data_IF_650749698740
#
_entry.id   IF_650749698740
#
_cell.length_a   1.000
_cell.length_b   1.000
_cell.length_c   1.000
_cell.angle_alpha   90.00
_cell.angle_beta   90.00
_cell.angle_gamma   90.00
#
_symmetry.space_group_name_H-M   'P 1'
#
loop_
_entity.id
_entity.type
_entity.pdbx_description
1 polymer ?
#
# COMPACT_ATOMS: atom_id res chain seq x y z
N UNK A 1 34.45 22.57 27.19
CA UNK A 1 33.29 21.52 27.64
C UNK A 1 32.89 21.25 26.01
N UNK A 2 33.49 20.13 25.25
CA UNK A 2 32.69 19.67 24.45
C UNK A 2 31.55 19.16 24.63
N UNK A 3 30.04 18.99 24.18
CA UNK A 3 29.22 18.46 24.24
C UNK A 3 29.52 17.42 22.96
N UNK A 4 29.39 16.22 23.36
CA UNK A 4 29.40 15.03 22.14
C UNK A 4 28.13 14.81 21.81
N UNK A 5 27.60 15.06 20.80
CA UNK A 5 26.66 15.13 20.67
C UNK A 5 25.86 13.76 20.50
N UNK A 6 25.43 12.91 21.17
CA UNK A 6 24.59 11.75 21.30
C UNK A 6 23.81 12.00 20.00
N UNK A 7 23.45 10.60 19.32
CA UNK A 7 23.28 10.49 17.87
C UNK A 7 21.51 10.60 17.77
N UNK A 8 21.17 11.26 16.74
CA UNK A 8 20.19 11.65 16.51
C UNK A 8 19.69 10.05 16.13
N UNK A 9 18.72 9.94 17.01
CA UNK A 9 17.73 8.42 17.59
C UNK A 9 16.47 8.85 16.21
N UNK A 10 16.41 8.09 15.25
CA UNK A 10 15.68 8.06 13.92
C UNK A 10 14.57 7.43 14.90
N UNK A 11 13.78 8.68 14.92
CA UNK A 11 12.00 8.66 16.02
C UNK A 11 11.32 7.99 14.90
N UNK A 12 11.44 8.12 14.10
CA UNK A 12 10.44 7.49 13.01
C UNK A 12 10.66 5.62 12.74
N UNK A 13 11.52 5.44 12.88
CA UNK A 13 12.06 4.15 12.85
C UNK A 13 12.13 3.20 14.06
N UNK A 14 12.05 3.87 14.84
CA UNK A 14 12.15 3.66 16.26
C UNK A 14 10.29 3.69 16.42
N UNK A 15 9.47 4.41 16.42
CA UNK A 15 7.73 4.01 16.08
C UNK A 15 7.95 3.08 15.27
N UNK A 16 8.26 3.25 14.23
CA UNK A 16 7.77 1.64 13.12
C UNK A 16 8.02 0.22 14.22
N UNK A 17 9.15 0.38 14.75
CA UNK A 17 9.89 -1.33 15.24
C UNK A 17 8.84 -1.20 16.62
N UNK A 18 8.67 -0.65 17.34
CA UNK A 18 8.27 -0.41 18.64
C UNK A 18 6.43 -0.42 18.76
N UNK A 19 5.90 0.11 17.51
CA UNK A 19 4.28 0.73 17.60
C UNK A 19 3.84 -0.24 18.38
N UNK A 20 4.08 -1.59 17.88
CA UNK A 20 2.85 -2.87 17.25
C UNK A 20 2.76 -3.63 19.07
N UNK A 21 4.13 -3.67 19.63
CA UNK A 21 4.15 -4.13 21.08
C UNK A 21 3.32 -3.16 21.77
N UNK A 22 3.64 -1.63 21.93
CA UNK A 22 3.49 -0.45 22.47
C UNK A 22 1.77 -0.68 22.58
N UNK A 23 1.25 -0.23 21.45
CA UNK A 23 -0.39 -0.50 21.16
C UNK A 23 -1.15 -1.69 21.43
N UNK A 24 -0.10 -3.12 21.44
CA UNK A 24 -0.58 -3.99 21.99
C UNK A 24 -0.86 -4.10 23.38
N UNK A 25 0.30 -3.20 24.05
CA UNK A 25 0.16 -3.85 25.68
C UNK A 25 -0.66 -2.41 26.37
N UNK A 26 -0.78 -1.31 25.48
CA UNK A 26 -1.67 -0.36 25.96
C UNK A 26 -3.21 -0.85 25.94
N UNK A 27 -3.65 -1.26 24.81
CA UNK A 27 -4.84 -1.96 24.61
C UNK A 27 -5.11 -3.23 25.54
N UNK A 28 -4.65 -4.01 25.19
CA UNK A 28 -4.55 -5.91 25.63
C UNK A 28 -4.41 -5.37 27.30
N UNK A 29 -3.37 -4.64 28.11
CA UNK A 29 -2.69 -4.30 29.36
C UNK A 29 -3.62 -3.64 30.48
N UNK A 30 -4.45 -3.12 29.63
CA UNK A 30 -5.18 -1.84 30.20
C UNK A 30 -6.77 -2.21 30.98
N UNK A 31 -7.35 -1.51 31.62
CA UNK A 31 -8.81 -1.88 32.03
C UNK A 31 -9.38 -1.64 30.65
N UNK A 32 -10.18 -3.01 30.50
CA UNK A 32 -10.92 -3.24 29.17
C UNK A 32 -12.26 -2.64 28.62
N UNK A 33 -12.12 -1.86 29.74
CA UNK A 33 -13.86 -1.43 29.90
C UNK A 33 -13.94 -0.18 28.86
N UNK A 34 -13.48 0.28 28.28
CA UNK A 34 -13.73 1.49 27.37
C UNK A 34 -13.29 1.34 25.70
N UNK A 35 -12.52 0.21 25.73
CA UNK A 35 -11.81 -0.20 23.94
C UNK A 35 -13.38 -1.25 23.47
N UNK A 36 -12.73 -0.35 22.30
CA UNK A 36 -14.21 -0.97 21.23
C UNK A 36 -13.57 -2.39 21.02
N UNK A 37 -14.26 -3.56 20.29
CA UNK A 37 -13.65 -5.04 20.36
C UNK A 37 -13.15 -5.16 18.76
N UNK A 38 -13.16 -4.30 18.06
CA UNK A 38 -12.76 -3.61 16.74
C UNK A 38 -11.24 -3.45 16.97
N UNK A 39 -11.25 -2.59 18.29
CA UNK A 39 -9.41 -1.86 18.15
C UNK A 39 -8.74 -2.86 19.14
N UNK A 40 -9.65 -3.75 20.18
CA UNK A 40 -9.11 -4.39 20.90
C UNK A 40 -8.82 -5.79 19.67
N UNK A 41 -9.08 -6.25 18.93
CA UNK A 41 -9.51 -7.55 17.56
C UNK A 41 -7.95 -6.66 17.28
N UNK A 42 -8.26 -5.61 16.48
CA UNK A 42 -6.58 -5.31 15.84
C UNK A 42 -5.60 -4.84 16.78
N UNK A 43 -5.51 -4.64 18.06
CA UNK A 43 -4.09 -4.40 18.86
C UNK A 43 -3.33 -6.22 19.27
N UNK A 44 -4.46 -7.20 19.17
CA UNK A 44 -4.52 -8.81 18.93
C UNK A 44 -3.25 -9.34 18.36
N UNK A 45 -3.16 -8.39 17.14
CA UNK A 45 -2.64 -8.67 15.72
C UNK A 45 -3.92 -10.14 14.64
N UNK A 46 -3.58 -10.38 13.91
CA UNK A 46 -4.25 -10.63 12.89
C UNK A 46 -2.97 -12.32 12.99
N UNK A 47 -4.00 -13.27 12.35
CA UNK A 47 -3.89 -14.58 12.33
C UNK A 47 -2.79 -14.60 11.63
N UNK A 48 -1.71 -16.11 12.08
CA UNK A 48 -0.25 -16.27 11.21
C UNK A 48 -0.51 -16.61 9.41
N UNK A 49 -2.09 -16.97 9.73
CA UNK A 49 -2.46 -17.47 7.81
C UNK A 49 -3.00 -16.06 7.32
N UNK A 50 -2.32 -16.23 6.05
CA UNK A 50 -2.93 -15.16 5.24
C UNK A 50 -3.47 -15.47 4.13
N UNK A 51 -5.00 -15.37 3.43
CA UNK A 51 -5.53 -15.98 2.70
C UNK A 51 -5.09 -14.89 1.32
N UNK A 52 -4.61 -15.97 0.10
CA UNK A 52 -4.00 -14.74 -1.12
C UNK A 52 -4.87 -15.18 -2.25
N UNK A 53 -5.41 -14.28 -2.77
CA UNK A 53 -6.15 -13.88 -4.02
C UNK A 53 -5.85 -13.52 -5.26
N UNK A 54 -6.05 -13.86 -6.55
CA UNK A 54 -5.94 -13.16 -7.50
C UNK A 54 -6.95 -12.05 -8.30
N UNK A 55 -7.58 -11.67 -7.29
CA UNK A 55 -8.79 -10.66 -7.31
C UNK A 55 -9.64 -10.45 -6.74
N UNK A 56 -10.44 -9.60 -5.96
CA UNK A 56 -11.57 -8.96 -5.48
C UNK A 56 -12.85 -8.00 -6.21
N UNK A 57 -13.47 -7.69 -5.70
CA UNK A 57 -14.62 -6.57 -5.76
C UNK A 57 -14.06 -5.25 -4.10
N UNK A 58 -13.85 -4.60 -4.47
CA UNK A 58 -13.39 -3.06 -3.54
C UNK A 58 -14.84 -2.44 -3.97
N UNK A 59 -15.51 -1.75 -3.17
CA UNK A 59 -16.12 -0.62 -3.53
C UNK A 59 -16.96 -0.61 -4.54
N UNK A 60 -17.59 -1.59 -5.01
CA UNK A 60 -17.87 -1.70 -6.13
C UNK A 60 -17.33 -2.04 -7.41
N UNK A 61 -16.09 -1.77 -7.71
CA UNK A 61 -14.87 -2.10 -8.45
C UNK A 61 -14.07 -3.46 -8.82
N UNK A 62 -13.60 -4.03 -9.63
CA UNK A 62 -13.08 -5.27 -9.90
C UNK A 62 -11.91 -4.99 -10.07
N UNK A 63 -10.76 -5.23 -9.05
CA UNK A 63 -9.33 -6.18 -9.35
C UNK A 63 -9.06 -7.20 -9.75
N UNK A 64 -8.14 -7.48 -10.49
CA UNK A 64 -7.37 -8.47 -10.86
C UNK A 64 -5.96 -8.35 -10.71
N UNK A 65 -5.65 -9.58 -9.99
CA UNK A 65 -3.88 -9.62 -10.24
C UNK A 65 -3.38 -9.03 -11.76
N UNK A 66 -2.26 -8.80 -11.75
CA UNK A 66 -1.46 -8.44 -13.06
C UNK A 66 -1.76 -10.07 -13.82
N UNK A 67 -1.17 -11.15 -13.12
CA UNK A 67 -1.19 -12.32 -13.74
C UNK A 67 -2.46 -13.39 -14.17
N UNK A 68 -3.17 -13.06 -13.34
CA UNK A 68 -4.70 -13.20 -13.83
C UNK A 68 -4.99 -12.54 -15.40
N UNK A 69 -4.93 -11.18 -15.15
CA UNK A 69 -4.46 -10.40 -15.89
C UNK A 69 -4.73 -10.57 -17.53
N UNK A 70 -3.62 -11.43 -17.81
CA UNK A 70 -2.94 -12.21 -19.25
C UNK A 70 -3.96 -13.30 -19.84
N UNK A 71 -4.93 -13.98 -19.24
CA UNK A 71 -6.04 -14.32 -19.49
C UNK A 71 -7.49 -13.89 -19.52
N UNK A 72 -7.26 -12.83 -19.87
CA UNK A 72 -8.59 -11.81 -19.44
C UNK A 72 -8.21 -10.62 -21.19
N UNK A 73 -9.71 -10.20 -21.15
CA UNK A 73 -9.67 -8.91 -22.27
C UNK A 73 -9.58 -7.71 -21.46
N UNK A 74 -10.12 -7.26 -19.93
CA UNK A 74 -10.09 -6.51 -19.41
C UNK A 74 -8.75 -6.25 -18.32
N UNK A 75 -8.44 -5.18 -18.64
CA UNK A 75 -7.41 -4.61 -18.00
C UNK A 75 -8.02 -4.45 -16.48
N UNK A 76 -7.46 -5.00 -15.12
CA UNK A 76 -8.29 -4.54 -14.07
C UNK A 76 -6.97 -4.87 -12.81
N UNK A 77 -5.56 -4.68 -13.21
CA UNK A 77 -4.54 -5.27 -12.30
C UNK A 77 -4.26 -3.28 -12.41
N UNK A 78 -4.32 -1.83 -12.76
CA UNK A 78 -3.87 -0.51 -12.45
C UNK A 78 -4.21 -0.40 -11.66
N UNK A 79 -3.22 0.36 -10.24
CA UNK A 79 -3.33 0.75 -9.04
C UNK A 79 -2.92 1.96 -9.25
N UNK A 80 -3.54 2.86 -8.16
CA UNK A 80 -3.48 4.51 -8.32
C UNK A 80 -3.77 5.10 -6.69
N UNK A 81 -3.10 5.43 -6.16
CA UNK A 81 -3.27 5.81 -4.83
C UNK A 81 -2.97 7.38 -4.81
N UNK A 82 -3.23 8.22 -4.32
CA UNK A 82 -2.57 9.73 -3.91
C UNK A 82 -2.74 9.47 -2.26
N UNK A 83 -1.33 9.77 -2.02
CA UNK A 83 -0.79 10.45 -0.67
C UNK A 83 -0.48 11.73 -0.88
N UNK A 84 0.03 11.88 0.63
CA UNK A 84 1.02 12.94 1.08
C UNK A 84 2.04 12.43 1.85
N UNK A 85 3.42 13.70 1.71
CA UNK A 85 4.22 13.34 2.57
C UNK A 85 4.70 14.90 2.74
N UNK A 86 4.86 14.78 4.37
CA UNK A 86 5.14 16.74 4.10
C UNK A 86 4.79 17.51 4.05
N UNK A 87 3.46 17.36 3.25
CA UNK A 87 2.59 18.45 2.86
C UNK A 87 2.76 18.36 1.61
N UNK A 88 3.65 17.54 0.58
CA UNK A 88 3.38 17.71 -0.69
C UNK A 88 2.56 16.28 -1.59
N UNK A 89 1.72 16.08 -1.88
CA UNK A 89 0.57 15.72 -2.33
C UNK A 89 1.54 14.66 -3.07
N UNK A 90 1.72 13.44 -3.16
CA UNK A 90 2.11 12.30 -3.52
C UNK A 90 1.56 11.33 -4.84
N UNK A 91 1.39 11.29 -6.07
CA UNK A 91 0.33 9.94 -7.04
C UNK A 91 1.32 8.49 -6.81
N UNK A 92 1.14 7.84 -6.35
CA UNK A 92 1.29 6.49 -6.68
C UNK A 92 0.84 5.78 -7.76
N UNK A 93 1.44 5.05 -8.33
CA UNK A 93 0.74 3.84 -9.77
C UNK A 93 1.38 2.96 -9.75
N UNK A 94 0.92 1.42 -9.88
CA UNK A 94 1.43 0.60 -10.15
C UNK A 94 0.27 -0.74 -10.56
N UNK A 95 0.64 -2.21 -10.36
CA UNK A 95 -0.02 -2.76 -10.75
C UNK A 95 -0.23 -3.93 -9.22
N UNK A 96 -1.52 -4.55 -9.51
CA UNK A 96 -1.99 -5.60 -8.14
C UNK A 96 -1.42 -6.64 -8.72
N UNK A 97 -0.12 -7.51 -7.48
CA UNK A 97 0.65 -8.45 -7.61
C UNK A 97 -0.28 -9.70 -6.86
N UNK A 98 -1.25 -9.51 -5.54
CA UNK A 98 -2.01 -10.12 -4.84
C UNK A 98 -3.01 -9.27 -3.88
N UNK A 99 -3.84 -10.10 -3.81
CA UNK A 99 -4.68 -9.57 -2.92
C UNK A 99 -4.57 -10.69 -1.62
N UNK A 100 -4.57 -9.68 -0.49
CA UNK A 100 -4.19 -10.56 0.81
C UNK A 100 -5.76 -10.15 1.44
N UNK A 101 -6.04 -11.19 2.47
CA UNK A 101 -7.14 -11.41 3.76
C UNK A 101 -5.90 -11.36 4.95
N UNK A 102 -5.89 -10.76 5.54
CA UNK A 102 -5.62 -10.63 7.06
C UNK A 102 -6.99 -10.96 7.81
N UNK A 103 -7.19 -11.88 8.70
CA UNK A 103 -8.24 -12.41 9.87
C UNK A 103 -7.58 -12.05 11.05
N UNK A 104 -8.43 -11.45 11.72
CA UNK A 104 -8.43 -10.51 12.94
C UNK A 104 -9.47 -11.74 14.22
N UNK A 105 -9.24 -11.35 15.69
CA UNK A 105 -9.85 -11.68 16.35
C UNK A 105 -11.66 -10.80 16.23
N UNK A 106 -12.55 -12.32 16.48
CA UNK A 106 -13.86 -11.91 15.91
C UNK A 106 -14.45 -11.89 14.62
N UNK A 107 -13.89 -12.96 13.62
CA UNK A 107 -13.63 -12.87 12.15
C UNK A 107 -13.79 -11.52 11.43
N UNK A 108 -12.95 -10.75 12.02
CA UNK A 108 -12.62 -9.63 11.55
C UNK A 108 -11.94 -9.49 10.03
N UNK A 109 -11.85 -8.79 9.13
CA UNK A 109 -10.75 -8.86 8.05
C UNK A 109 -10.34 -7.77 7.92
N UNK A 110 -8.98 -7.38 7.11
CA UNK A 110 -8.49 -6.57 6.56
C UNK A 110 -7.89 -6.98 5.24
N UNK A 111 -8.04 -6.27 4.12
CA UNK A 111 -7.87 -6.63 2.66
C UNK A 111 -6.66 -5.71 2.83
N UNK A 112 -5.26 -5.88 2.27
CA UNK A 112 -4.21 -5.36 1.61
C UNK A 112 -3.96 -5.90 0.53
N UNK A 113 -3.40 -4.59 -0.66
CA UNK A 113 -3.50 -5.09 -2.20
C UNK A 113 -1.33 -4.85 -1.89
N UNK A 114 -1.05 -6.29 -2.50
CA UNK A 114 0.39 -6.29 -2.96
C UNK A 114 0.85 -5.54 -4.28
N UNK A 115 0.99 -4.76 -4.51
CA UNK A 115 1.88 -4.23 -5.79
C UNK A 115 3.13 -3.88 -6.10
N UNK A 116 3.43 -4.15 -7.53
CA UNK A 116 4.71 -3.38 -8.27
C UNK A 116 4.20 -2.20 -7.93
N UNK A 117 5.35 -1.34 -7.73
CA UNK A 117 4.78 0.54 -7.65
C UNK A 117 6.28 0.83 -8.63
N UNK A 118 5.77 1.80 -9.35
CA UNK A 118 6.48 2.19 -10.19
C UNK A 118 7.17 3.96 -9.95
N UNK A 119 8.75 4.08 -10.03
CA UNK A 119 9.00 5.45 -9.78
C UNK A 119 8.40 6.63 -10.35
N UNK A 120 7.37 7.00 -9.44
CA UNK A 120 6.66 8.47 -10.17
C UNK A 120 7.68 9.75 -9.64
N UNK A 121 8.69 9.75 -9.83
CA UNK A 121 9.86 10.92 -9.62
C UNK A 121 9.24 12.10 -10.92
N UNK A 122 9.26 13.31 -10.60
CA UNK A 122 9.04 13.76 -11.96
C UNK A 122 10.15 14.35 -12.87
N UNK A 123 9.74 13.85 -14.05
CA UNK A 123 11.24 14.33 -15.09
C UNK A 123 11.71 12.56 -15.78
N UNK A 124 11.61 11.95 -14.31
CA UNK A 124 12.24 10.99 -14.89
C UNK A 124 11.85 9.53 -14.65
N UNK A 125 10.86 9.37 -13.93
CA UNK A 125 9.73 8.49 -13.78
C UNK A 125 7.97 9.08 -14.04
N UNK A 126 7.89 9.91 -13.89
CA UNK A 126 6.53 10.24 -14.11
C UNK A 126 6.28 11.64 -15.15
N UNK A 127 5.25 11.70 -16.34
CA UNK A 127 5.37 12.93 -16.86
C UNK A 127 3.59 13.38 -16.83
N UNK A 128 3.45 14.66 -17.14
CA UNK A 128 2.24 14.57 -17.37
C UNK A 128 1.66 16.02 -18.23
N UNK A 129 0.73 15.43 -18.96
CA UNK A 129 0.30 16.66 -19.93
C UNK A 129 -1.16 16.77 -19.55
N UNK A 130 -1.63 17.99 -20.82
CA UNK A 130 -2.85 18.12 -20.12
C UNK A 130 -4.11 17.20 -20.51
N UNK A 131 -3.83 15.82 -20.97
CA UNK A 131 -5.20 15.08 -20.82
C UNK A 131 -4.40 13.42 -20.58
N UNK A 132 -2.67 13.05 -19.92
CA UNK A 132 -2.39 11.81 -19.81
C UNK A 132 -1.54 11.77 -18.55
N UNK A 133 -1.11 11.06 -17.80
CA UNK A 133 0.22 10.63 -16.87
C UNK A 133 0.66 9.76 -17.11
N UNK A 134 1.98 9.80 -18.18
CA UNK A 134 2.90 8.73 -18.43
C UNK A 134 3.66 8.48 -17.78
N UNK A 135 3.84 7.08 -17.20
CA UNK A 135 4.30 6.59 -16.16
C UNK A 135 5.84 5.24 -16.73
N UNK A 136 6.66 5.74 -16.04
CA UNK A 136 7.81 4.75 -16.89
C UNK A 136 8.04 3.44 -16.18
N UNK A 137 7.43 2.31 -16.90
CA UNK A 137 6.94 0.80 -16.31
C UNK A 137 8.63 -0.01 -15.45
N UNK A 138 9.71 0.64 -16.49
CA UNK A 138 10.79 0.55 -16.16
C UNK A 138 11.71 0.55 -15.11
N UNK A 139 11.45 0.96 -14.02
CA UNK A 139 11.53 1.46 -13.41
C UNK A 139 10.79 1.03 -11.83
N UNK A 140 11.03 0.58 -11.25
CA UNK A 140 9.67 0.25 -9.47
C UNK A 140 10.61 0.52 -8.57
N UNK A 141 9.94 1.07 -7.92
CA UNK A 141 10.26 1.27 -5.91
C UNK A 141 9.28 0.63 -4.88
N UNK A 142 9.55 1.18 -4.18
CA UNK A 142 8.63 0.66 -2.58
C UNK A 142 8.83 -0.86 -2.30
N UNK A 143 10.47 -1.67 -2.84
CA UNK A 143 10.12 -3.16 -2.77
C UNK A 143 10.16 -3.51 -1.09
N UNK A 144 10.11 -2.87 -0.62
CA UNK A 144 10.22 -3.08 0.93
C UNK A 144 8.86 -2.70 1.38
N UNK A 145 8.16 -1.92 0.85
CA UNK A 145 6.64 -1.65 1.23
C UNK A 145 5.92 -1.90 0.18
N UNK A 146 5.41 -2.77 -0.13
CA UNK A 146 4.73 -3.04 -1.44
C UNK A 146 3.07 -2.77 -1.21
N UNK A 147 2.93 -2.77 0.08
CA UNK A 147 1.28 -3.14 0.47
C UNK A 147 0.85 -1.70 0.78
N UNK A 148 -0.37 -1.68 0.45
CA UNK A 148 -1.89 -1.10 0.64
C UNK A 148 -3.10 -1.41 0.77
N UNK A 149 -3.77 -0.33 2.07
CA UNK A 149 -5.27 -1.08 2.08
C UNK A 149 -5.83 -1.04 1.13
N UNK A 150 -6.39 -2.00 0.67
CA UNK A 150 -7.54 -2.20 -0.82
C UNK A 150 -8.81 -1.21 -1.02
N UNK A 151 -9.04 -0.62 0.62
CA UNK A 151 -10.23 0.01 0.28
C UNK A 151 -9.72 1.75 -0.34
N UNK A 152 -7.97 1.97 -0.43
CA UNK A 152 -7.92 3.30 -0.77
C UNK A 152 -7.26 2.98 -2.00
N UNK A 153 -7.29 2.32 -3.09
CA UNK A 153 -7.28 1.72 -4.04
C UNK A 153 -7.81 2.48 -5.24
N UNK A 154 -7.69 3.22 -6.10
CA UNK A 154 -8.78 3.51 -7.12
C UNK A 154 -7.61 2.51 -8.82
N UNK A 155 -8.81 2.35 -9.39
CA UNK A 155 -8.60 1.84 -10.76
C UNK A 155 -7.80 2.22 -11.81
N UNK A 156 -7.15 2.05 -12.38
CA UNK A 156 -6.73 2.92 -13.59
C UNK A 156 -6.03 1.87 -14.97
N UNK A 157 -5.96 2.37 -15.89
CA UNK A 157 -5.65 1.61 -17.32
C UNK A 157 -4.36 2.38 -17.60
N UNK A 158 -3.46 1.11 -18.01
CA UNK A 158 -2.25 1.54 -18.44
C UNK A 158 -2.09 1.48 -20.60
N UNK A 159 -2.17 2.67 -20.83
CA UNK A 159 -2.11 2.48 -22.37
C UNK A 159 -0.25 2.85 -22.69
N UNK A 160 -0.09 1.76 -23.79
CA UNK A 160 1.23 2.39 -24.31
C UNK A 160 1.42 3.32 -24.79
N UNK A 161 2.16 4.33 -24.48
CA UNK A 161 2.74 5.50 -25.39
C UNK A 161 3.62 5.45 -26.81
N UNK A 162 3.17 5.69 -27.86
CA UNK A 162 4.11 5.64 -28.99
C UNK A 162 5.02 6.54 -29.29
N UNK A 163 4.94 7.61 -28.07
CA UNK A 163 5.87 9.10 -28.76
C UNK A 163 7.04 8.48 -27.46
N UNK A 164 6.74 7.83 -26.23
CA UNK A 164 8.21 7.60 -25.55
C UNK A 164 8.74 6.42 -25.53
N UNK A 165 8.17 5.80 -26.19
CA UNK A 165 8.50 3.97 -25.86
C UNK A 165 7.83 3.06 -25.07
N UNK A 166 8.66 2.02 -25.54
CA UNK A 166 8.20 0.78 -24.84
C UNK A 166 7.91 0.76 -23.04
N UNK A 167 8.51 1.69 -22.83
CA UNK A 167 8.50 1.41 -20.85
C UNK A 167 7.42 2.72 -20.38
N UNK A 168 6.74 3.71 -21.39
CA UNK A 168 6.04 4.70 -21.12
C UNK A 168 4.48 4.22 -21.52
#
# INVERSE_FOLDING_TARGET
MEIQGEGIIDIDHKHEVEFENWFKNRICGGNAANVSKELYSLACGSDALVAVYQGCIVNGVRFHTKDREHTRRTQNSGIFVSGEDGGTKIDYYGELRNVLELTYLGNNHVYLFECDWWDTKDGTGMQRDEHCTSVNTSRTWYHTDPFILACQASQVFYLNDTKLGSSW
#
